data_IF_039739033829
#
_entry.id   IF_039739033829
#
_cell.length_a   1.000
_cell.length_b   1.000
_cell.length_c   1.000
_cell.angle_alpha   90.00
_cell.angle_beta   90.00
_cell.angle_gamma   90.00
#
_symmetry.space_group_name_H-M   'P 1'
#
loop_
_entity.id
_entity.type
_entity.pdbx_description
1 polymer ?
#
# COMPACT_ATOMS: atom_id res chain seq x y z
N UNK A 1 8.11 -6.54 -32.57
CA UNK A 1 8.96 -6.69 -31.98
C UNK A 1 10.26 -6.20 -32.96
N UNK A 2 10.48 -4.08 -32.10
CA UNK A 2 11.96 -3.74 -32.34
C UNK A 2 12.66 -4.15 -31.78
N UNK A 3 14.15 -4.36 -31.84
CA UNK A 3 14.94 -5.11 -31.17
C UNK A 3 16.07 -3.94 -30.34
N UNK A 4 15.68 -4.21 -28.91
CA UNK A 4 16.77 -3.52 -27.84
C UNK A 4 17.65 -4.21 -27.84
N UNK A 5 18.91 -4.20 -28.26
CA UNK A 5 20.17 -4.51 -28.06
C UNK A 5 21.36 -3.84 -29.26
N UNK A 6 21.22 -1.90 -28.56
CA UNK A 6 22.54 -2.02 -29.50
C UNK A 6 23.96 -1.49 -28.56
N UNK A 7 24.70 -2.23 -28.31
CA UNK A 7 25.43 -2.02 -26.96
C UNK A 7 26.30 -1.25 -26.94
N UNK A 8 25.68 0.34 -27.03
CA UNK A 8 27.04 1.09 -26.48
C UNK A 8 26.70 1.39 -25.03
N UNK A 9 27.99 0.69 -24.78
CA UNK A 9 28.72 0.75 -22.99
C UNK A 9 28.18 2.27 -22.67
N UNK A 10 27.61 2.19 -22.19
CA UNK A 10 27.37 3.93 -21.44
C UNK A 10 28.49 3.98 -20.80
N UNK A 11 29.29 5.30 -20.91
CA UNK A 11 30.64 5.38 -20.28
C UNK A 11 30.55 5.25 -18.83
N UNK A 12 31.43 4.08 -18.19
CA UNK A 12 31.49 3.79 -16.82
C UNK A 12 31.20 4.70 -15.77
N UNK A 13 30.33 5.30 -15.38
CA UNK A 13 29.85 6.24 -14.49
C UNK A 13 30.54 6.02 -13.11
N UNK A 14 31.58 6.36 -12.96
CA UNK A 14 32.89 6.43 -11.91
C UNK A 14 32.22 6.82 -10.38
N UNK A 15 31.22 6.23 -9.69
CA UNK A 15 31.55 6.95 -8.21
C UNK A 15 32.26 6.73 -7.49
N UNK A 16 33.23 7.96 -7.57
CA UNK A 16 33.99 8.44 -6.91
C UNK A 16 33.67 9.31 -5.39
N UNK A 17 34.32 9.40 -4.37
CA UNK A 17 34.54 10.13 -3.47
C UNK A 17 33.72 11.44 -3.60
N UNK A 18 33.93 11.90 -4.28
CA UNK A 18 33.80 13.98 -4.84
C UNK A 18 32.63 13.55 -5.16
N UNK A 19 31.94 12.88 -5.97
CA UNK A 19 30.82 12.39 -6.57
C UNK A 19 29.64 12.45 -5.21
N UNK A 20 29.94 11.32 -4.51
CA UNK A 20 29.30 11.13 -3.28
C UNK A 20 29.07 12.49 -2.08
N UNK A 21 30.82 12.81 -2.63
CA UNK A 21 30.50 14.36 -1.59
C UNK A 21 29.73 15.36 -2.20
N UNK A 22 29.18 15.63 -3.66
CA UNK A 22 28.86 16.66 -4.05
C UNK A 22 26.76 16.04 -3.87
N UNK A 23 26.67 14.67 -4.03
CA UNK A 23 25.08 14.35 -4.28
C UNK A 23 24.60 13.88 -2.77
N UNK A 24 25.63 13.07 -1.63
CA UNK A 24 24.99 13.21 -0.58
C UNK A 24 24.23 14.63 0.13
N UNK A 25 23.20 14.76 -0.06
CA UNK A 25 22.63 16.13 0.45
C UNK A 25 21.05 15.50 0.76
N UNK A 26 20.20 15.97 1.69
CA UNK A 26 18.89 15.94 1.57
C UNK A 26 18.05 16.29 0.37
N UNK A 27 17.00 15.25 -0.35
CA UNK A 27 15.73 15.60 -1.14
C UNK A 27 15.02 14.44 -1.27
N UNK A 28 14.47 15.08 -1.92
CA UNK A 28 12.43 14.87 -1.84
C UNK A 28 13.10 13.21 -2.08
N UNK A 29 11.49 12.37 -1.10
CA UNK A 29 11.68 11.05 -1.44
C UNK A 29 10.77 11.04 -2.71
N UNK A 30 10.79 10.50 -3.66
CA UNK A 30 10.34 10.25 -4.83
C UNK A 30 9.61 9.06 -4.64
N UNK A 31 8.32 9.17 -3.94
CA UNK A 31 7.66 7.81 -3.48
C UNK A 31 6.15 7.83 -4.54
N UNK A 32 5.72 9.52 -5.05
CA UNK A 32 4.90 9.60 -6.41
C UNK A 32 5.44 10.76 -7.03
N UNK A 33 4.43 11.11 -7.73
CA UNK A 33 4.79 12.22 -8.45
C UNK A 33 3.43 12.61 -9.03
N UNK A 34 2.66 13.45 -8.97
CA UNK A 34 3.86 15.14 -7.57
C UNK A 34 4.41 14.30 -5.86
N UNK A 35 5.05 14.83 -5.37
CA UNK A 35 5.39 14.25 -4.40
C UNK A 35 3.63 14.88 -3.28
N UNK A 36 4.29 13.92 -1.94
CA UNK A 36 3.05 14.71 -1.05
C UNK A 36 3.33 16.08 -0.47
N UNK A 37 4.18 16.58 -0.50
CA UNK A 37 4.53 18.07 0.12
C UNK A 37 3.87 19.02 -0.90
N UNK A 38 3.40 18.51 -1.97
CA UNK A 38 2.60 19.27 -3.59
C UNK A 38 0.93 19.08 -3.17
N UNK A 39 0.20 18.19 -2.17
CA UNK A 39 -0.71 18.05 -2.05
C UNK A 39 -1.50 18.93 -1.45
N UNK A 40 -2.61 19.38 -1.63
CA UNK A 40 -3.55 20.78 -1.13
C UNK A 40 -4.42 19.86 -0.12
N UNK A 41 -5.22 20.87 0.98
CA UNK A 41 -6.15 20.49 1.31
C UNK A 41 -8.03 20.90 0.48
N UNK A 42 -7.90 21.00 -0.79
CA UNK A 42 -8.87 21.79 -1.22
C UNK A 42 -9.45 20.08 -2.21
N UNK A 43 -9.07 19.05 -2.52
CA UNK A 43 -9.73 18.09 -2.42
C UNK A 43 -10.53 17.61 -2.25
N UNK A 44 -11.81 17.29 -2.78
CA UNK A 44 -12.61 16.90 -1.77
C UNK A 44 -13.58 15.01 -1.63
N UNK A 45 -14.56 15.16 -1.26
CA UNK A 45 -15.35 13.72 -0.83
C UNK A 45 -15.90 13.51 -2.20
N UNK A 46 -16.31 14.42 -2.95
CA UNK A 46 -17.16 14.98 -4.24
C UNK A 46 -16.44 14.50 -5.45
N UNK A 47 -14.95 15.25 -5.32
CA UNK A 47 -13.87 14.93 -5.90
C UNK A 47 -13.58 13.24 -6.25
N UNK A 48 -13.38 12.84 -4.69
CA UNK A 48 -12.88 11.05 -4.70
C UNK A 48 -14.49 10.04 -5.16
N UNK A 49 -15.16 10.54 -4.64
CA UNK A 49 -16.36 10.01 -5.68
C UNK A 49 -16.59 10.04 -6.80
N UNK A 50 -16.05 11.15 -7.80
CA UNK A 50 -16.19 11.35 -9.04
C UNK A 50 -15.26 10.73 -9.67
N UNK A 51 -13.72 10.30 -8.99
CA UNK A 51 -12.37 9.63 -9.36
C UNK A 51 -13.07 8.19 -9.08
N UNK A 52 -13.91 7.82 -8.25
CA UNK A 52 -14.47 6.27 -8.33
C UNK A 52 -15.18 6.02 -9.08
N UNK A 53 -16.25 6.87 -9.64
CA UNK A 53 -17.46 6.54 -10.66
C UNK A 53 -16.50 6.24 -11.97
N UNK A 54 -15.34 7.58 -12.09
CA UNK A 54 -14.76 7.18 -13.69
C UNK A 54 -14.07 6.23 -13.71
N UNK A 55 -13.24 5.60 -12.42
CA UNK A 55 -12.09 4.44 -12.24
C UNK A 55 -13.31 3.41 -12.47
N UNK A 56 -14.50 2.97 -12.51
CA UNK A 56 -15.70 2.29 -12.30
C UNK A 56 -15.92 1.62 -13.43
N UNK A 57 -15.84 2.43 -14.48
CA UNK A 57 -16.17 2.02 -16.01
C UNK A 57 -14.52 1.94 -16.64
N UNK A 58 -13.39 1.61 -15.90
CA UNK A 58 -11.99 1.39 -16.23
C UNK A 58 -12.02 0.16 -16.73
N UNK A 59 -11.65 -0.50 -17.34
CA UNK A 59 -11.08 -2.14 -17.85
C UNK A 59 -9.82 -2.42 -17.03
N UNK A 60 -8.75 -1.57 -16.62
CA UNK A 60 -7.13 -2.05 -15.60
C UNK A 60 -7.98 -2.74 -14.41
N UNK A 61 -7.28 -3.69 -14.20
CA UNK A 61 -7.15 -4.32 -13.19
C UNK A 61 -7.15 -3.74 -11.90
N UNK A 62 -7.48 -4.12 -10.98
CA UNK A 62 -6.65 -3.40 -9.63
C UNK A 62 -5.59 -3.87 -9.09
N UNK A 63 -5.00 -3.08 -7.77
CA UNK A 63 -4.22 -3.21 -7.29
C UNK A 63 -4.35 -2.69 -5.70
N UNK A 64 -4.67 -3.50 -4.70
CA UNK A 64 -4.95 -2.94 -3.21
C UNK A 64 -3.81 -3.12 -1.80
N UNK A 65 -3.72 -2.15 -1.36
CA UNK A 65 -2.66 -1.83 -0.45
C UNK A 65 -3.46 -1.38 0.38
N UNK A 66 -3.43 -2.52 2.10
CA UNK A 66 -3.85 -2.30 3.01
C UNK A 66 -3.04 -1.54 4.13
N UNK A 67 -3.32 -0.99 4.79
CA UNK A 67 -2.41 -0.38 6.05
C UNK A 67 -2.95 -1.08 7.06
N UNK A 68 -1.88 -1.95 7.90
CA UNK A 68 -2.23 -2.24 9.06
C UNK A 68 -1.28 -1.10 10.26
N UNK A 69 -1.34 -0.65 10.63
CA UNK A 69 -0.81 0.38 11.62
C UNK A 69 0.06 0.03 13.02
N UNK A 70 -0.62 -1.35 13.16
CA UNK A 70 -0.09 -1.81 14.64
C UNK A 70 1.17 -2.37 14.98
N UNK A 71 1.83 -1.94 15.79
CA UNK A 71 3.10 -2.43 16.04
C UNK A 71 2.97 -2.96 17.39
N UNK A 72 3.85 -4.29 18.17
CA UNK A 72 3.72 -4.56 19.02
C UNK A 72 4.87 -3.75 20.18
N UNK A 73 5.69 -2.79 19.77
CA UNK A 73 6.29 -2.12 20.17
C UNK A 73 7.14 -1.16 19.34
N UNK A 74 7.63 0.12 19.85
CA UNK A 74 8.11 1.30 19.00
C UNK A 74 9.67 1.07 18.54
N UNK A 75 9.76 0.34 17.25
CA UNK A 75 11.78 0.82 16.72
C UNK A 75 12.32 2.01 17.17
N UNK A 76 13.06 2.13 17.49
CA UNK A 76 13.63 3.93 17.58
C UNK A 76 14.01 4.45 16.00
N UNK A 77 14.58 3.45 14.98
CA UNK A 77 14.77 4.23 13.91
C UNK A 77 13.49 3.91 13.08
N UNK A 78 12.54 3.53 13.44
CA UNK A 78 11.34 3.63 12.34
C UNK A 78 10.72 4.73 12.00
N UNK A 79 10.37 5.20 10.93
CA UNK A 79 9.60 6.08 10.62
C UNK A 79 8.22 6.26 9.89
N UNK A 80 7.95 4.88 9.88
CA UNK A 80 6.26 4.38 8.96
C UNK A 80 5.89 5.13 10.22
N UNK A 81 4.77 5.33 9.24
CA UNK A 81 3.05 5.38 9.75
C UNK A 81 2.68 4.45 10.94
N UNK A 82 2.63 4.56 12.49
CA UNK A 82 2.80 3.27 13.11
C UNK A 82 2.03 3.76 14.29
N UNK A 83 1.05 2.84 15.26
CA UNK A 83 0.31 2.32 16.46
C UNK A 83 0.75 1.64 17.16
N UNK A 84 1.20 2.36 18.37
CA UNK A 84 1.29 1.05 19.22
C UNK A 84 0.42 1.39 20.38
N UNK A 85 -0.63 -0.31 20.14
CA UNK A 85 -1.65 -0.32 21.00
C UNK A 85 -1.65 -0.81 22.23
N UNK A 86 -1.90 -0.53 23.51
CA UNK A 86 -1.74 -0.68 24.55
C UNK A 86 -3.52 -0.63 25.28
N UNK A 87 -3.63 -2.25 25.89
CA UNK A 87 -4.90 -2.63 26.51
C UNK A 87 -6.15 -2.84 25.90
N UNK A 88 -6.31 -2.28 24.84
CA UNK A 88 -8.04 -2.00 24.33
C UNK A 88 -7.85 -2.71 22.98
N UNK A 89 -8.97 -3.59 22.74
CA UNK A 89 -9.04 -3.57 21.22
C UNK A 89 -8.94 -3.03 19.95
N UNK A 90 -8.49 -1.76 19.96
CA UNK A 90 -8.12 -1.10 18.58
C UNK A 90 -8.24 -1.65 17.29
N UNK A 91 -7.55 -2.86 17.49
CA UNK A 91 -7.39 -3.86 16.49
C UNK A 91 -8.71 -4.19 15.66
N UNK A 92 -9.87 -5.27 16.21
CA UNK A 92 -10.71 -5.16 16.19
C UNK A 92 -11.81 -3.83 15.62
N UNK A 93 -11.21 -3.26 16.13
CA UNK A 93 -12.54 -1.96 15.61
C UNK A 93 -11.95 -0.90 14.41
N UNK A 94 -10.53 -1.52 14.10
CA UNK A 94 -10.11 -1.03 13.16
C UNK A 94 -10.51 -2.14 11.95
N UNK A 95 -10.21 -3.34 12.11
CA UNK A 95 -11.02 -4.08 11.02
C UNK A 95 -11.87 -3.95 10.88
N UNK A 96 -12.87 -3.84 11.86
CA UNK A 96 -14.70 -3.36 11.15
C UNK A 96 -14.62 -2.29 10.45
N UNK A 97 -13.63 -1.26 10.55
CA UNK A 97 -13.92 -0.02 9.67
C UNK A 97 -13.25 -0.35 8.29
N UNK A 98 -12.65 -1.28 8.31
CA UNK A 98 -12.27 -1.50 6.75
C UNK A 98 -12.81 -2.36 5.94
N UNK A 99 -13.87 -3.49 6.83
CA UNK A 99 -14.86 -4.40 5.97
C UNK A 99 -15.90 -3.42 5.54
N UNK A 100 -16.17 -2.33 6.60
CA UNK A 100 -17.45 -1.53 5.83
C UNK A 100 -16.64 -0.56 4.43
N UNK A 101 -15.14 0.03 4.82
CA UNK A 101 -14.51 0.87 3.97
C UNK A 101 -14.82 -0.21 2.75
N UNK A 102 -14.04 -1.29 2.65
CA UNK A 102 -13.86 -2.33 1.45
C UNK A 102 -15.48 -2.63 0.57
N UNK A 103 -16.37 -2.74 1.92
CA UNK A 103 -17.64 -3.06 1.26
C UNK A 103 -18.14 -1.59 0.52
N UNK A 104 -17.91 -0.48 1.05
CA UNK A 104 -18.07 0.89 -0.10
C UNK A 104 -17.70 1.39 -1.18
N UNK A 105 -16.43 0.92 -1.00
CA UNK A 105 -15.31 0.93 -2.51
C UNK A 105 -15.80 -0.06 -3.23
N UNK A 106 -15.98 -1.21 -3.02
CA UNK A 106 -16.39 -2.47 -3.57
C UNK A 106 -17.55 -2.03 -4.16
N UNK A 107 -18.86 -1.93 -3.37
CA UNK A 107 -20.22 -1.51 -4.52
C UNK A 107 -20.11 -0.20 -5.06
N UNK A 108 -19.11 0.74 -4.82
CA UNK A 108 -19.23 1.56 -5.97
C UNK A 108 -18.20 1.73 -7.29
N UNK A 109 -17.39 0.72 -6.83
CA UNK A 109 -16.69 -0.16 -8.36
C UNK A 109 -16.98 -1.22 -8.94
N UNK A 110 -18.08 -1.67 -8.19
CA UNK A 110 -19.41 -2.45 -9.12
C UNK A 110 -18.18 -3.51 -9.77
N UNK A 111 -18.70 -3.46 -11.36
CA UNK A 111 -18.07 -4.95 -11.91
C UNK A 111 -16.29 -4.69 -12.04
N UNK A 112 -15.73 -3.75 -11.47
CA UNK A 112 -14.49 -3.36 -11.86
C UNK A 112 -13.68 -3.92 -10.63
N UNK A 113 -13.57 -5.14 -10.26
CA UNK A 113 -13.85 -6.03 -9.00
C UNK A 113 -12.36 -6.73 -9.12
N UNK A 114 -11.91 -7.10 -10.35
CA UNK A 114 -10.50 -8.03 -10.64
C UNK A 114 -9.70 -7.33 -9.85
N UNK A 115 -8.62 -7.76 -9.32
CA UNK A 115 -7.55 -7.69 -8.02
C UNK A 115 -6.25 -8.83 -8.63
N UNK A 116 -5.55 -8.31 -9.11
CA UNK A 116 -4.18 -9.02 -9.82
C UNK A 116 -2.87 -8.08 -8.61
N UNK A 117 -3.55 -7.70 -7.72
CA UNK A 117 -2.64 -7.02 -6.54
C UNK A 117 -2.95 -7.01 -4.96
N UNK A 118 -2.42 -7.38 -4.11
CA UNK A 118 -3.15 -7.54 -2.52
C UNK A 118 -1.98 -7.52 -2.12
N UNK A 119 -1.44 -6.33 -0.96
CA UNK A 119 -0.29 -5.89 -0.41
C UNK A 119 -0.90 -6.06 0.99
N UNK A 120 -0.57 -6.13 2.36
CA UNK A 120 -0.59 -5.83 3.51
C UNK A 120 0.81 -4.91 3.82
N UNK A 121 0.68 -4.16 4.27
CA UNK A 121 1.77 -3.05 5.22
C UNK A 121 1.27 -2.33 6.18
N UNK A 122 2.80 -1.29 6.52
CA UNK A 122 2.53 -0.41 7.03
C UNK A 122 3.31 -0.40 8.62
N UNK A 123 2.72 -0.88 9.64
CA UNK A 123 3.24 -1.64 10.81
C UNK A 123 3.52 -2.82 11.15
N UNK A 124 2.62 -3.68 11.42
CA UNK A 124 3.04 -5.18 11.33
C UNK A 124 1.81 -5.45 11.33
N UNK A 125 1.38 -6.22 10.01
CA UNK A 125 0.29 -6.80 9.48
C UNK A 125 0.61 -8.04 10.17
N UNK A 126 1.05 -8.59 10.67
CA UNK A 126 1.16 -10.06 11.58
C UNK A 126 1.19 -9.74 13.37
N UNK A 127 0.94 -8.38 13.43
CA UNK A 127 0.58 -7.83 14.68
C UNK A 127 -1.23 -8.33 15.03
N UNK A 128 -2.17 -8.51 14.06
CA UNK A 128 -3.13 -9.02 13.43
C UNK A 128 -3.43 -10.41 14.10
N UNK A 129 -4.52 -10.93 15.03
CA UNK A 129 -4.59 -12.85 15.36
C UNK A 129 -5.01 -13.28 14.10
N UNK A 130 -5.11 -14.70 14.16
CA UNK A 130 -5.42 -15.14 12.78
C UNK A 130 -6.88 -14.67 12.59
N UNK A 131 -7.54 -14.49 14.17
CA UNK A 131 -9.28 -14.58 13.26
C UNK A 131 -9.55 -12.93 12.21
N UNK A 132 -8.64 -11.87 12.85
CA UNK A 132 -8.78 -10.60 12.22
C UNK A 132 -7.63 -10.85 10.54
N UNK A 133 -7.19 -11.87 10.87
CA UNK A 133 -6.77 -12.27 9.44
C UNK A 133 -7.53 -12.51 8.49
N UNK A 134 -8.21 -13.43 8.84
CA UNK A 134 -9.47 -14.01 8.17
C UNK A 134 -10.93 -13.30 7.74
N UNK A 135 -11.00 -12.44 9.05
CA UNK A 135 -11.88 -11.46 8.94
C UNK A 135 -11.82 -10.42 7.64
N UNK A 136 -10.69 -9.84 7.52
CA UNK A 136 -10.04 -9.05 6.91
C UNK A 136 -10.15 -9.53 5.26
N UNK A 137 -9.58 -10.68 5.48
CA UNK A 137 -9.36 -11.55 3.97
C UNK A 137 -10.73 -11.76 3.27
N UNK A 138 -11.39 -12.37 4.17
CA UNK A 138 -13.29 -12.50 3.73
C UNK A 138 -13.45 -11.04 3.01
N UNK A 139 -13.31 -9.87 3.82
CA UNK A 139 -14.13 -8.81 3.48
C UNK A 139 -13.59 -8.67 2.19
N UNK A 140 -12.59 -8.70 2.00
CA UNK A 140 -11.75 -8.12 0.63
C UNK A 140 -12.32 -9.53 -0.51
N UNK A 141 -12.39 -10.47 -0.23
CA UNK A 141 -12.59 -11.78 -1.11
C UNK A 141 -14.31 -12.00 -1.64
N UNK A 142 -15.05 -11.15 -0.76
CA UNK A 142 -16.16 -11.23 -0.65
C UNK A 142 -16.97 -9.74 -1.22
N UNK A 143 -15.80 -9.24 -1.77
CA UNK A 143 -16.03 -7.46 -2.59
C UNK A 143 -15.40 -8.12 -3.88
N UNK A 144 -14.47 -8.06 -3.63
CA UNK A 144 -13.10 -8.58 -5.06
C UNK A 144 -12.62 -9.37 -5.72
N UNK A 145 -12.37 -9.66 -6.57
CA UNK A 145 -11.98 -10.99 -7.31
C UNK A 145 -10.45 -11.27 -7.41
N UNK A 146 -10.46 -12.39 -6.84
CA UNK A 146 -8.64 -12.12 -6.70
C UNK A 146 -8.32 -13.15 -7.57
N UNK A 147 -7.78 -13.11 -8.58
CA UNK A 147 -7.19 -13.60 -9.69
C UNK A 147 -6.34 -15.01 -9.41
N UNK A 148 -6.31 -16.01 -10.35
CA UNK A 148 -5.69 -17.07 -9.71
C UNK A 148 -3.80 -16.63 -9.64
N UNK A 149 -3.54 -15.81 -10.30
CA UNK A 149 -2.12 -15.13 -11.14
C UNK A 149 -1.61 -14.16 -9.46
N UNK A 150 -2.58 -13.91 -9.22
CA UNK A 150 -2.40 -12.18 -8.12
C UNK A 150 -1.41 -12.56 -7.26
N UNK A 151 -0.44 -11.50 -7.74
CA UNK A 151 0.39 -11.19 -6.58
C UNK A 151 -0.09 -10.91 -4.81
N UNK A 152 -0.22 -11.62 -3.36
CA UNK A 152 -0.69 -10.98 -2.92
C UNK A 152 0.64 -11.04 -1.76
N UNK A 153 1.13 -10.53 -0.77
CA UNK A 153 2.40 -9.99 -0.08
C UNK A 153 1.88 -9.22 1.15
N UNK A 154 2.22 -9.65 2.47
CA UNK A 154 2.24 -9.14 3.89
C UNK A 154 3.36 -8.90 4.27
N UNK A 155 3.81 -7.91 4.72
CA UNK A 155 4.85 -7.44 5.73
C UNK A 155 5.00 -7.85 7.41
N UNK A 156 5.75 -8.62 7.71
CA UNK A 156 6.12 -9.71 8.45
C UNK A 156 7.17 -9.09 9.67
N UNK A 157 6.54 -8.57 11.23
CA UNK A 157 7.22 -8.79 11.86
C UNK A 157 8.14 -10.16 12.45
N UNK A 158 9.11 -10.53 12.30
CA UNK A 158 9.55 -11.54 12.94
C UNK A 158 9.10 -12.68 14.38
N UNK A 159 9.12 -11.47 14.84
CA UNK A 159 8.71 -11.27 17.10
C UNK A 159 7.58 -11.53 17.08
N UNK A 160 6.85 -11.06 15.65
CA UNK A 160 5.15 -11.35 16.33
C UNK A 160 4.35 -12.43 14.93
N UNK A 161 4.61 -13.31 14.39
CA UNK A 161 4.17 -14.34 14.12
C UNK A 161 3.07 -15.78 14.89
N UNK A 162 2.31 -15.44 15.51
CA UNK A 162 1.90 -16.24 16.24
C UNK A 162 0.31 -16.37 15.87
#
# INVERSE_FOLDING_TARGET
MQELNSGKSRPGLKIDRLMLKKYDRPGPRYTSYPTVPEWSGEFTTEDYLGALDGASSATDPLSMYVHIPFCKSRCYYCGCNTCIVRGDDKPGRYIDALAREIKMIGGRLGRRNNLIQLHWGGGTPTYLDEKQIEQLFEAIIGNFTLEDDAEVAIEVDPRVTS
#
